data_IF_322095862836
#
_entry.id   IF_322095862836
#
_cell.length_a   1.000
_cell.length_b   1.000
_cell.length_c   1.000
_cell.angle_alpha   90.00
_cell.angle_beta   90.00
_cell.angle_gamma   90.00
#
_symmetry.space_group_name_H-M   'P 1'
#
loop_
_entity.id
_entity.type
_entity.pdbx_description
1 polymer ?
#
# COMPACT_ATOMS: atom_id res chain seq x y z
N UNK A 1 -30.17 50.24 -11.34
CA UNK A 1 -28.91 49.20 -10.94
C UNK A 1 -29.21 48.00 -10.84
N UNK A 2 -28.78 46.93 -11.25
CA UNK A 2 -29.48 45.56 -10.79
C UNK A 2 -27.64 45.17 -10.37
N UNK A 3 -27.77 44.97 -8.74
CA UNK A 3 -26.85 44.36 -7.88
C UNK A 3 -26.44 42.65 -8.72
N UNK A 4 -25.82 42.72 -9.52
CA UNK A 4 -24.78 41.41 -9.95
C UNK A 4 -24.40 41.09 -8.00
N UNK A 5 -25.23 40.07 -7.90
CA UNK A 5 -24.40 39.03 -6.81
C UNK A 5 -23.38 38.13 -7.63
N UNK A 6 -21.95 38.62 -7.76
CA UNK A 6 -21.26 37.50 -8.14
C UNK A 6 -21.22 36.22 -6.77
N UNK A 7 -21.72 35.17 -7.92
CA UNK A 7 -21.47 33.94 -7.51
C UNK A 7 -20.38 33.72 -7.06
N UNK A 8 -20.01 33.24 -5.81
CA UNK A 8 -19.00 32.83 -5.82
C UNK A 8 -18.32 31.87 -6.21
N UNK A 9 -17.05 32.54 -6.80
CA UNK A 9 -15.47 31.51 -7.34
C UNK A 9 -16.27 30.13 -6.76
N UNK A 10 -16.38 28.91 -7.33
CA UNK A 10 -16.26 28.12 -6.82
C UNK A 10 -14.65 27.26 -6.14
N UNK A 11 -14.40 27.85 -5.04
CA UNK A 11 -13.01 27.78 -3.80
C UNK A 11 -12.71 26.18 -4.61
N UNK A 12 -11.64 25.66 -5.57
CA UNK A 12 -10.93 24.76 -6.02
C UNK A 12 -10.71 24.01 -4.07
N UNK A 13 -11.69 23.21 -4.07
CA UNK A 13 -11.96 22.81 -2.78
C UNK A 13 -10.68 21.44 -3.18
N UNK A 14 -9.97 21.39 -1.71
CA UNK A 14 -8.82 20.07 -2.70
C UNK A 14 -9.27 19.09 -2.41
N UNK A 15 -9.64 18.21 -3.75
CA UNK A 15 -10.37 17.34 -3.89
C UNK A 15 -9.10 16.25 -3.13
N UNK A 16 -9.55 15.48 -2.19
CA UNK A 16 -8.39 13.94 -2.03
C UNK A 16 -8.39 13.29 -2.48
N UNK A 17 -7.27 13.17 -3.74
CA UNK A 17 -7.19 12.10 -4.59
C UNK A 17 -6.39 11.45 -4.06
N UNK A 18 -6.68 9.62 -4.25
CA UNK A 18 -5.93 8.76 -4.05
C UNK A 18 -5.84 8.10 -5.50
N UNK A 19 -4.56 7.69 -5.65
CA UNK A 19 -3.91 6.53 -6.81
C UNK A 19 -3.76 5.34 -6.20
N UNK A 20 -4.57 4.45 -6.39
CA UNK A 20 -3.98 2.53 -6.00
C UNK A 20 -4.03 2.11 -7.43
N UNK A 21 -2.70 2.39 -7.73
CA UNK A 21 -2.31 1.33 -8.89
C UNK A 21 -3.01 2.08 -10.19
N UNK A 22 -4.17 1.32 -11.11
CA UNK A 22 -4.71 1.75 -11.97
C UNK A 22 -5.87 2.77 -11.82
N UNK A 23 -6.67 2.44 -9.82
CA UNK A 23 -7.46 3.17 -9.70
C UNK A 23 -7.53 4.63 -9.45
N UNK A 24 -7.75 5.57 -9.76
CA UNK A 24 -7.82 6.80 -9.15
C UNK A 24 -9.15 6.90 -8.53
N UNK A 25 -9.33 7.61 -7.23
CA UNK A 25 -10.51 7.69 -6.12
C UNK A 25 -10.41 9.20 -6.14
N UNK A 26 -11.49 10.02 -5.91
CA UNK A 26 -11.68 10.72 -5.26
C UNK A 26 -12.45 10.73 -3.77
N UNK A 27 -11.98 11.83 -2.75
CA UNK A 27 -12.80 11.28 -1.85
C UNK A 27 -14.13 12.78 -1.52
N UNK A 28 -15.06 12.40 -1.61
CA UNK A 28 -16.02 13.34 -1.92
C UNK A 28 -17.18 13.19 -0.75
N UNK A 29 -17.94 14.12 -0.43
CA UNK A 29 -19.25 13.51 0.32
C UNK A 29 -19.27 12.91 1.84
N UNK A 30 -17.82 12.78 2.48
CA UNK A 30 -17.24 11.88 3.03
C UNK A 30 -17.15 10.14 2.62
N UNK A 31 -17.23 10.21 1.55
CA UNK A 31 -16.97 8.45 1.15
C UNK A 31 -15.70 8.32 -0.07
N UNK A 32 -15.36 7.46 -0.71
CA UNK A 32 -14.15 6.78 -1.45
C UNK A 32 -15.01 6.67 -2.69
N UNK A 33 -15.06 7.57 -3.87
CA UNK A 33 -15.64 6.83 -5.59
C UNK A 33 -14.50 6.89 -6.42
N UNK A 34 -14.55 6.15 -7.62
CA UNK A 34 -14.10 6.28 -8.49
C UNK A 34 -14.11 7.20 -9.02
N UNK A 35 -12.83 7.33 -9.81
CA UNK A 35 -12.89 8.90 -11.04
C UNK A 35 -13.38 8.27 -12.44
N UNK A 36 -14.18 7.19 -12.41
CA UNK A 36 -14.53 6.72 -13.66
C UNK A 36 -16.70 7.02 -13.52
N UNK A 37 -16.95 7.91 -14.51
CA UNK A 37 -18.33 8.24 -14.51
C UNK A 37 -19.39 7.01 -14.90
N UNK A 38 -18.93 6.01 -14.77
CA UNK A 38 -20.07 4.98 -14.74
C UNK A 38 -20.93 4.70 -13.42
N UNK A 39 -22.77 4.98 -13.83
CA UNK A 39 -23.18 3.99 -12.45
C UNK A 39 -23.06 2.91 -11.94
N UNK A 40 -22.79 3.23 -10.87
CA UNK A 40 -22.30 2.09 -9.99
C UNK A 40 -20.94 3.02 -9.20
N UNK A 41 -19.95 3.71 -9.47
CA UNK A 41 -18.71 4.11 -8.97
C UNK A 41 -18.70 4.01 -7.49
N UNK A 42 -19.37 3.79 -6.56
CA UNK A 42 -19.61 3.94 -5.10
C UNK A 42 -19.34 1.88 -4.60
N UNK A 43 -20.32 1.48 -5.48
CA UNK A 43 -20.47 -0.05 -5.09
C UNK A 43 -18.33 -0.64 -5.46
N UNK A 44 -18.16 -0.71 -7.15
CA UNK A 44 -16.95 -0.86 -7.08
C UNK A 44 -16.10 -0.07 -6.26
N UNK A 45 -15.93 0.98 -5.54
CA UNK A 45 -15.00 1.51 -5.02
C UNK A 45 -14.56 0.90 -3.67
N UNK A 46 -15.38 0.42 -3.19
CA UNK A 46 -15.50 -0.05 -2.38
C UNK A 46 -15.26 -1.76 -2.42
N UNK A 47 -15.90 -2.37 -3.45
CA UNK A 47 -15.09 -3.47 -3.38
C UNK A 47 -13.53 -3.37 -3.81
N UNK A 48 -13.09 -2.79 -4.53
CA UNK A 48 -11.55 -2.27 -4.92
C UNK A 48 -11.09 -1.89 -3.50
N UNK A 49 -11.31 -0.97 -2.83
CA UNK A 49 -10.71 -1.58 -1.39
C UNK A 49 -10.72 -2.11 -0.52
N UNK A 50 -11.89 -3.26 -0.48
CA UNK A 50 -11.42 -4.59 -0.24
C UNK A 50 -10.53 -5.44 -0.72
N UNK A 51 -10.61 -5.80 -2.05
CA UNK A 51 -9.46 -6.03 -2.52
C UNK A 51 -8.11 -5.72 -2.41
N UNK A 52 -7.82 -4.57 -2.38
CA UNK A 52 -6.44 -3.89 -2.20
C UNK A 52 -6.37 -4.43 -0.61
N UNK A 53 -7.16 -4.42 0.29
CA UNK A 53 -6.71 -4.17 1.86
C UNK A 53 -6.46 -5.93 1.70
N UNK A 54 -7.21 -6.58 1.30
CA UNK A 54 -6.91 -8.26 0.75
C UNK A 54 -5.33 -8.23 0.70
N UNK A 55 -5.53 -7.95 -0.38
CA UNK A 55 -3.43 -8.09 -1.51
C UNK A 55 -2.76 -7.87 -0.22
N UNK A 56 -3.02 -6.56 0.69
CA UNK A 56 -2.02 -5.91 1.24
C UNK A 56 -1.50 -6.98 2.40
N UNK A 57 -2.78 -7.51 3.21
CA UNK A 57 -2.60 -8.44 4.00
C UNK A 57 -1.90 -9.21 4.02
N UNK A 58 -2.41 -10.18 2.24
CA UNK A 58 -1.17 -11.11 1.87
C UNK A 58 -0.14 -11.05 1.64
N UNK A 59 0.41 -9.83 1.34
CA UNK A 59 1.60 -9.36 0.76
C UNK A 59 2.42 -9.07 2.15
N UNK A 60 1.99 -8.48 3.07
CA UNK A 60 2.62 -8.18 4.76
C UNK A 60 2.92 -10.05 5.23
N UNK A 61 1.64 -11.06 5.44
CA UNK A 61 2.06 -12.29 5.65
C UNK A 61 3.11 -12.86 4.64
N UNK A 62 3.62 -12.46 3.72
CA UNK A 62 4.47 -13.28 2.77
C UNK A 62 5.93 -12.56 2.74
N UNK A 63 6.10 -11.09 3.39
CA UNK A 63 6.98 -10.31 3.69
C UNK A 63 7.45 -10.91 4.88
N UNK A 64 6.65 -11.16 6.14
CA UNK A 64 6.99 -11.27 7.39
C UNK A 64 7.80 -13.32 7.32
N UNK A 65 7.01 -14.23 6.27
CA UNK A 65 7.98 -15.36 6.07
C UNK A 65 8.92 -15.32 5.24
N UNK A 66 9.38 -14.03 4.49
CA UNK A 66 10.46 -13.81 3.66
C UNK A 66 11.40 -13.08 4.65
N UNK A 67 11.72 -12.43 5.41
CA UNK A 67 12.09 -11.96 6.68
C UNK A 67 12.53 -12.87 7.48
N UNK A 68 11.70 -13.95 7.87
CA UNK A 68 11.61 -15.45 8.83
C UNK A 68 12.86 -15.81 8.21
N UNK A 69 13.17 -16.44 6.77
CA UNK A 69 13.80 -17.31 5.93
C UNK A 69 14.82 -16.38 5.79
N UNK A 70 15.16 -15.38 5.43
CA UNK A 70 16.12 -14.61 5.79
C UNK A 70 17.03 -14.92 6.99
N UNK A 71 16.67 -14.71 8.05
CA UNK A 71 17.13 -14.30 9.39
C UNK A 71 17.63 -16.19 9.52
N UNK A 72 16.98 -17.02 9.47
CA UNK A 72 17.34 -18.50 9.70
C UNK A 72 18.49 -18.77 8.61
N UNK A 73 18.59 -17.86 7.33
CA UNK A 73 19.41 -18.38 6.40
C UNK A 73 20.89 -17.71 7.20
N UNK A 74 20.61 -16.50 7.80
CA UNK A 74 21.89 -15.95 8.49
C UNK A 74 22.77 -16.60 9.71
N UNK A 75 21.60 -16.93 10.59
CA UNK A 75 21.45 -18.28 11.64
C UNK A 75 22.98 -19.42 11.11
N UNK A 76 22.52 -19.86 9.79
CA UNK A 76 23.09 -21.06 9.25
C UNK A 76 24.17 -20.84 8.88
N UNK A 77 24.73 -19.52 8.12
CA UNK A 77 25.65 -19.11 7.74
C UNK A 77 26.75 -18.67 9.02
N UNK A 78 25.73 -17.95 9.95
CA UNK A 78 26.93 -18.03 11.12
C UNK A 78 27.70 -19.20 11.69
N UNK A 79 26.81 -20.14 11.90
CA UNK A 79 27.22 -21.41 12.36
C UNK A 79 28.13 -21.80 10.92
N UNK A 80 27.87 -21.92 10.05
CA UNK A 80 28.81 -22.53 9.06
C UNK A 80 30.14 -22.01 8.80
N UNK A 81 30.26 -20.94 9.10
CA UNK A 81 31.47 -19.73 9.42
C UNK A 81 32.45 -20.09 10.83
N UNK A 82 31.96 -20.27 11.85
CA UNK A 82 32.54 -20.83 13.32
C UNK A 82 32.63 -22.04 13.09
N UNK A 83 32.11 -23.13 12.70
CA UNK A 83 32.76 -24.09 11.77
C UNK A 83 33.74 -24.50 11.46
N UNK A 84 33.84 -23.80 10.25
CA UNK A 84 34.80 -23.52 9.01
C UNK A 84 36.68 -22.62 10.22
N UNK A 85 36.29 -22.04 11.01
CA UNK A 85 37.09 -21.17 12.14
C UNK A 85 37.72 -21.91 12.71
N UNK A 86 36.97 -23.11 13.51
CA UNK A 86 37.02 -24.19 14.43
C UNK A 86 38.15 -25.09 13.61
N UNK A 87 37.82 -25.84 12.42
CA UNK A 87 38.88 -26.42 11.70
C UNK A 87 39.76 -25.88 11.13
N UNK A 88 40.10 -24.86 11.17
CA UNK A 88 41.36 -23.75 10.40
C UNK A 88 42.13 -23.70 12.10
N UNK A 89 41.67 -23.30 13.29
CA UNK A 89 42.38 -23.79 14.66
C UNK A 89 42.81 -25.01 14.64
N UNK A 90 42.40 -26.29 14.38
CA UNK A 90 42.74 -27.38 14.87
C UNK A 90 43.66 -28.05 13.99
N UNK A 91 43.83 -27.52 12.55
CA UNK A 91 45.21 -27.50 12.03
C UNK A 91 46.34 -26.84 11.98
N UNK A 92 46.44 -25.83 12.51
CA UNK A 92 47.38 -24.85 13.15
C UNK A 92 48.14 -25.63 14.76
#
# INVERSE_FOLDING_TARGET
>A
MKGHYNEPEEEDTPFINLRLGDANMVYENLEWILDNPGEGGRERASEALKEITEKNRALEAENQLLKFKVSVMQDMLAGTKLDMLKLQAQKT
#
